data_IF_768672723194
#
_entry.id   IF_768672723194
#
_cell.length_a   1.000
_cell.length_b   1.000
_cell.length_c   1.000
_cell.angle_alpha   90.00
_cell.angle_beta   90.00
_cell.angle_gamma   90.00
#
_symmetry.space_group_name_H-M   'P 1'
#
loop_
_entity.id
_entity.type
_entity.pdbx_description
1 polymer ?
#
# COMPACT_ATOMS: atom_id res chain seq x y z
N UNK A 1 26.91 2.54 21.43
CA UNK A 1 25.54 2.85 20.95
C UNK A 1 25.35 2.37 19.96
N UNK A 2 24.26 0.96 19.76
CA UNK A 2 23.97 0.51 18.44
C UNK A 2 23.53 1.52 17.57
N UNK A 3 23.43 1.57 16.43
CA UNK A 3 23.33 2.07 14.81
C UNK A 3 21.57 2.20 15.39
N UNK A 4 20.98 3.51 15.00
CA UNK A 4 19.61 3.26 15.25
C UNK A 4 18.77 2.43 13.97
N UNK A 5 17.66 2.11 14.11
CA UNK A 5 17.14 1.07 13.36
C UNK A 5 16.54 2.05 12.14
N UNK A 6 16.77 1.09 10.90
CA UNK A 6 15.94 1.70 10.05
C UNK A 6 14.62 1.52 9.98
N UNK A 7 13.53 2.18 9.52
CA UNK A 7 12.27 2.13 8.53
C UNK A 7 12.17 2.13 6.91
N UNK A 8 11.81 0.81 6.74
CA UNK A 8 11.52 0.36 5.37
C UNK A 8 10.07 0.74 4.56
N UNK A 9 10.14 1.00 3.42
CA UNK A 9 8.62 1.44 3.33
C UNK A 9 8.54 0.73 1.79
N UNK A 10 7.84 -0.53 1.54
CA UNK A 10 7.59 -0.67 0.92
C UNK A 10 6.09 -0.74 -0.18
N UNK A 11 5.95 -0.73 -1.15
CA UNK A 11 4.65 -0.40 -1.47
C UNK A 11 4.19 0.32 -2.85
N UNK A 12 3.16 0.83 -3.11
CA UNK A 12 2.93 1.09 -4.33
C UNK A 12 3.16 2.68 -4.57
N UNK A 13 2.07 3.62 -5.69
CA UNK A 13 1.94 5.07 -6.40
C UNK A 13 1.86 6.14 -4.78
N UNK A 14 0.93 5.10 -3.59
CA UNK A 14 -0.10 6.05 -2.41
C UNK A 14 1.58 6.07 -1.34
N UNK A 15 2.37 5.19 -0.93
CA UNK A 15 4.11 5.36 -0.38
C UNK A 15 4.85 6.46 -0.85
N UNK A 16 4.84 6.33 -2.37
CA UNK A 16 6.29 6.42 -3.34
C UNK A 16 6.40 8.28 -3.26
N UNK A 17 7.93 8.15 -3.45
CA UNK A 17 8.31 9.52 -3.67
C UNK A 17 7.90 10.26 -4.77
N UNK A 18 7.72 11.13 -5.52
CA UNK A 18 7.70 11.60 -7.24
C UNK A 18 8.54 12.85 -7.37
N UNK A 19 9.28 12.87 -8.49
CA UNK A 19 10.10 14.29 -9.09
C UNK A 19 9.47 14.79 -10.23
N UNK A 20 8.25 14.28 -10.37
CA UNK A 20 7.54 15.04 -11.50
C UNK A 20 6.87 16.38 -11.02
N UNK A 21 6.56 16.98 -12.22
CA UNK A 21 6.15 18.96 -12.23
C UNK A 21 4.53 18.64 -12.91
N UNK A 22 4.41 17.60 -13.48
CA UNK A 22 3.18 17.26 -14.17
C UNK A 22 1.79 18.17 -13.37
N UNK A 23 1.78 17.78 -12.23
CA UNK A 23 0.88 18.28 -11.41
C UNK A 23 0.75 19.83 -10.52
N UNK A 24 -0.24 20.35 -10.57
CA UNK A 24 -0.32 21.86 -10.30
C UNK A 24 -0.05 21.43 -8.84
N UNK A 25 -0.65 20.31 -7.93
CA UNK A 25 -0.94 20.23 -7.16
C UNK A 25 0.10 18.69 -6.60
N UNK A 26 1.58 18.80 -6.11
CA UNK A 26 2.36 17.71 -6.49
C UNK A 26 2.23 16.52 -5.46
N UNK A 27 2.41 15.31 -6.52
CA UNK A 27 1.68 13.87 -5.45
C UNK A 27 3.30 13.61 -4.23
N UNK A 28 2.48 13.20 -2.87
CA UNK A 28 3.20 12.83 -2.16
C UNK A 28 2.79 11.76 -1.53
N UNK A 29 3.60 10.21 -1.23
CA UNK A 29 2.71 9.39 -0.83
C UNK A 29 3.08 9.27 0.65
N UNK A 30 2.41 8.45 1.49
CA UNK A 30 2.54 8.72 2.86
C UNK A 30 4.03 8.25 3.37
N UNK A 31 4.77 7.67 2.51
CA UNK A 31 6.44 7.30 2.98
C UNK A 31 7.02 8.32 2.68
N UNK A 32 6.97 9.67 2.14
CA UNK A 32 7.32 10.45 2.36
C UNK A 32 7.45 11.50 3.78
N UNK A 33 6.64 11.24 4.43
CA UNK A 33 6.14 12.32 5.41
C UNK A 33 6.43 11.83 6.80
N UNK A 34 7.06 10.17 7.03
CA UNK A 34 7.31 9.67 7.98
C UNK A 34 8.46 10.37 8.61
N UNK A 35 9.44 10.87 8.02
CA UNK A 35 10.42 11.55 8.86
C UNK A 35 9.91 12.85 9.71
N UNK A 36 8.89 13.17 9.07
CA UNK A 36 7.88 14.38 10.22
C UNK A 36 7.51 14.02 11.59
N UNK A 37 7.51 13.11 11.82
CA UNK A 37 6.61 12.30 13.23
C UNK A 37 8.05 11.06 13.59
N UNK A 38 8.75 10.60 12.86
CA UNK A 38 9.13 9.41 13.41
C UNK A 38 11.14 10.44 13.91
N UNK A 39 11.55 9.74 14.77
CA UNK A 39 12.67 10.62 15.41
C UNK A 39 13.99 9.49 16.08
N UNK A 40 15.29 9.87 15.44
CA UNK A 40 15.81 8.52 16.41
C UNK A 40 15.97 6.95 15.26
N UNK A 41 15.51 7.26 14.03
CA UNK A 41 15.63 6.25 13.16
C UNK A 41 15.97 6.78 12.26
N UNK A 42 16.49 5.58 11.00
CA UNK A 42 16.51 5.78 9.28
C UNK A 42 15.19 5.52 8.93
N UNK A 43 15.16 6.15 7.88
CA UNK A 43 14.13 6.00 6.47
C UNK A 43 14.45 5.89 4.89
N UNK A 44 14.20 4.31 4.44
CA UNK A 44 14.28 4.13 3.16
C UNK A 44 12.85 3.88 2.93
N UNK A 45 12.39 5.09 1.75
CA UNK A 45 11.64 4.61 0.95
C UNK A 45 11.55 4.35 -0.08
N UNK A 46 11.41 2.98 -0.45
CA UNK A 46 11.67 2.32 -1.56
C UNK A 46 10.33 1.18 -2.54
N UNK A 47 9.02 2.59 -2.63
CA UNK A 47 8.05 2.59 -3.02
C UNK A 47 7.99 2.76 -4.04
N UNK A 48 7.59 1.98 -4.87
CA UNK A 48 7.40 1.92 -6.55
C UNK A 48 6.30 2.50 -6.97
N UNK A 49 5.94 3.47 -7.60
CA UNK A 49 4.64 3.77 -8.47
C UNK A 49 4.17 2.31 -9.55
N UNK A 50 2.82 1.86 -9.10
CA UNK A 50 2.77 1.00 -10.28
C UNK A 50 2.48 -0.02 -9.91
N UNK A 51 2.79 -0.62 -8.79
CA UNK A 51 3.60 -1.89 -9.02
C UNK A 51 2.40 -2.83 -7.14
N UNK A 52 2.21 -3.78 -7.21
CA UNK A 52 1.55 -4.32 -6.73
C UNK A 52 2.22 -5.71 -5.55
N UNK A 53 1.91 -6.61 -4.89
CA UNK A 53 2.41 -7.21 -3.56
C UNK A 53 3.25 -8.41 -4.79
N UNK A 54 2.36 -8.94 -6.23
CA UNK A 54 3.24 -9.93 -6.95
C UNK A 54 3.76 -8.85 -7.53
N UNK A 55 3.66 -7.80 -8.23
CA UNK A 55 4.98 -7.30 -9.46
C UNK A 55 6.34 -6.31 -8.99
N UNK A 56 6.12 -5.97 -7.34
CA UNK A 56 7.32 -5.26 -6.62
C UNK A 56 8.01 -6.43 -6.54
N UNK A 57 8.06 -7.59 -6.36
CA UNK A 57 9.05 -8.53 -6.30
C UNK A 57 10.16 -8.87 -7.21
N UNK A 58 9.53 -8.56 -8.70
CA UNK A 58 10.47 -7.96 -9.55
C UNK A 58 11.32 -6.62 -10.14
N UNK A 59 11.05 -5.86 -9.23
CA UNK A 59 12.30 -4.58 -8.77
C UNK A 59 12.98 -4.70 -8.12
N UNK A 60 14.33 -3.86 -7.96
CA UNK A 60 15.73 -3.61 -8.14
C UNK A 60 15.18 -2.90 -6.57
N UNK A 61 14.49 -2.90 -5.94
CA UNK A 61 13.82 -1.97 -5.18
C UNK A 61 13.51 -3.23 -3.65
N UNK A 62 13.02 -4.25 -4.71
CA UNK A 62 12.82 -5.34 -3.97
C UNK A 62 13.96 -6.33 -3.41
N UNK A 63 15.35 -6.26 -4.28
CA UNK A 63 16.39 -6.96 -4.38
C UNK A 63 16.92 -6.37 -2.72
N UNK A 64 17.08 -4.86 -2.75
CA UNK A 64 17.70 -4.05 -1.92
C UNK A 64 17.05 -3.96 -0.78
N UNK A 65 16.06 -4.20 -0.75
CA UNK A 65 15.41 -4.30 0.63
C UNK A 65 15.43 -5.77 1.31
N UNK A 66 15.81 -6.84 0.34
CA UNK A 66 16.23 -7.90 1.02
C UNK A 66 17.79 -7.93 1.49
N UNK A 67 18.56 -7.33 0.76
CA UNK A 67 19.77 -7.06 0.97
C UNK A 67 20.12 -6.77 2.57
N UNK A 68 19.32 -5.25 2.36
CA UNK A 68 19.40 -4.06 3.27
C UNK A 68 19.15 -4.29 4.87
N UNK A 69 18.03 -4.82 4.99
CA UNK A 69 16.99 -5.07 5.71
C UNK A 69 18.02 -6.15 6.83
N UNK A 70 17.94 -5.05 8.16
CA UNK A 70 18.91 -6.02 9.10
C UNK A 70 17.97 -6.22 10.42
N UNK A 71 18.53 -6.79 11.83
CA UNK A 71 17.75 -7.31 12.61
C UNK A 71 17.42 -5.89 13.22
N UNK A 72 16.14 -6.27 14.04
CA UNK A 72 15.57 -4.74 14.84
C UNK A 72 15.47 -3.75 13.81
N UNK A 73 15.71 -3.55 12.59
CA UNK A 73 14.53 -3.25 11.73
C UNK A 73 13.41 -3.27 11.26
N UNK A 74 12.37 -1.88 10.91
CA UNK A 74 10.89 -1.95 10.55
C UNK A 74 10.90 -2.10 9.28
N UNK A 75 9.59 -2.92 8.65
CA UNK A 75 9.20 -2.59 7.17
C UNK A 75 7.82 -2.44 6.93
N UNK A 76 7.43 -1.22 6.72
CA UNK A 76 6.26 -1.08 6.74
C UNK A 76 5.85 -1.61 4.95
N UNK A 77 4.60 -2.22 5.21
CA UNK A 77 4.14 -3.19 3.55
C UNK A 77 2.76 -2.62 3.17
N UNK A 78 2.87 -2.08 1.93
CA UNK A 78 1.52 -1.12 1.79
C UNK A 78 1.15 -1.43 -0.06
N UNK A 79 0.56 -2.60 0.10
CA UNK A 79 0.01 -2.84 -1.45
C UNK A 79 -1.31 -2.94 -1.41
N UNK A 80 -2.26 -3.34 -2.22
CA UNK A 80 -3.49 -3.17 -2.41
C UNK A 80 -4.11 -2.41 -3.70
N UNK A 81 -4.11 -1.05 -4.26
CA UNK A 81 -4.02 -0.79 -5.07
C UNK A 81 -3.83 -1.09 -6.55
N UNK A 82 -2.78 -1.42 -6.83
CA UNK A 82 -2.50 -2.50 -7.70
C UNK A 82 -2.93 -3.74 -8.22
N UNK A 83 -3.35 -4.33 -6.52
CA UNK A 83 -3.37 -5.76 -6.64
C UNK A 83 -4.85 -6.51 -7.36
N UNK A 84 -5.33 -4.62 -6.77
CA UNK A 84 -6.97 -4.81 -7.76
C UNK A 84 -7.28 -4.46 -9.05
N UNK A 85 -6.15 -4.33 -9.95
CA UNK A 85 -6.14 -4.08 -11.25
C UNK A 85 -6.45 -5.89 -12.09
N UNK A 86 -7.13 -5.26 -12.83
CA UNK A 86 -7.45 -6.55 -13.87
C UNK A 86 -6.39 -7.21 -14.92
N UNK A 87 -5.11 -6.48 -14.21
CA UNK A 87 -3.84 -7.28 -15.26
C UNK A 87 -3.33 -8.23 -14.85
N UNK A 88 -2.72 -9.35 -15.31
CA UNK A 88 -2.19 -10.58 -14.86
C UNK A 88 -1.02 -10.14 -14.17
N UNK A 89 -0.27 -9.28 -14.91
CA UNK A 89 1.10 -8.85 -14.11
C UNK A 89 1.18 -7.87 -12.43
N UNK A 90 -0.15 -7.47 -12.22
CA UNK A 90 -0.19 -6.68 -11.11
C UNK A 90 -1.00 -7.54 -10.07
N UNK A 91 -2.32 -8.24 -10.85
CA UNK A 91 -3.14 -9.06 -10.04
C UNK A 91 -3.14 -10.13 -9.12
N UNK A 92 -3.56 -9.91 -7.94
CA UNK A 92 -3.72 -11.27 -6.70
C UNK A 92 -5.36 -11.08 -6.11
N UNK A 93 -5.63 -12.02 -5.93
CA UNK A 93 -7.08 -12.86 -5.40
C UNK A 93 -6.81 -12.28 -3.91
N UNK A 94 -7.48 -11.48 -3.76
CA UNK A 94 -7.86 -10.99 -2.43
C UNK A 94 -8.84 -11.89 -1.27
N UNK A 95 -9.72 -12.87 -1.91
CA UNK A 95 -10.37 -13.79 -1.38
C UNK A 95 -9.24 -15.12 -1.30
N UNK A 96 -8.22 -15.20 -1.63
CA UNK A 96 -6.91 -16.63 -1.50
C UNK A 96 -6.93 -16.74 -0.40
N UNK A 97 -6.54 -17.53 0.42
CA UNK A 97 -5.59 -17.81 1.58
C UNK A 97 -4.53 -17.63 1.74
N UNK A 98 -3.65 -17.49 2.80
CA UNK A 98 -2.27 -17.63 2.95
C UNK A 98 -1.19 -18.61 1.87
N UNK A 99 -2.58 -19.63 2.04
CA UNK A 99 -1.68 -20.81 1.17
C UNK A 99 -1.56 -20.98 -0.11
N UNK A 100 -2.78 -20.05 -0.39
CA UNK A 100 -3.18 -20.54 -2.23
C UNK A 100 -2.04 -19.76 -2.76
N UNK A 101 -0.85 -19.96 -3.70
CA UNK A 101 -0.12 -19.35 -4.35
C UNK A 101 -0.82 -18.50 -4.99
N UNK A 102 0.21 -17.65 -5.42
CA UNK A 102 -0.37 -16.70 -6.00
C UNK A 102 -1.26 -15.22 -5.35
N UNK A 103 -1.71 -15.82 -4.29
CA UNK A 103 -2.99 -14.91 -3.78
C UNK A 103 -2.85 -13.86 -3.34
N UNK A 104 -3.29 -12.30 -2.73
CA UNK A 104 -2.67 -11.54 -2.00
C UNK A 104 -2.30 -11.69 -0.79
N UNK A 105 -2.54 -12.27 0.04
CA UNK A 105 -2.19 -12.71 1.27
C UNK A 105 -0.77 -13.35 1.30
N UNK A 106 -0.69 -14.95 -0.17
CA UNK A 106 -0.24 -15.50 -0.28
C UNK A 106 1.60 -15.07 -0.65
N UNK A 107 1.23 -13.53 -1.63
CA UNK A 107 2.43 -12.69 -1.64
C UNK A 107 2.58 -12.02 -0.33
N UNK A 108 1.85 -11.46 0.32
CA UNK A 108 2.59 -10.98 1.09
C UNK A 108 2.96 -11.59 2.44
N UNK A 109 2.99 -12.69 2.79
CA UNK A 109 3.27 -13.37 3.23
C UNK A 109 4.71 -13.75 3.24
N UNK A 110 4.51 -14.81 1.95
CA UNK A 110 5.62 -15.16 1.32
C UNK A 110 6.65 -14.27 0.74
N UNK A 111 6.15 -13.14 0.12
CA UNK A 111 7.21 -12.41 -0.79
C UNK A 111 8.03 -11.02 0.97
N UNK A 112 6.97 -10.69 1.73
CA UNK A 112 7.82 -9.55 2.22
C UNK A 112 7.51 -10.12 4.06
N UNK A 113 6.62 -11.10 4.99
CA UNK A 113 6.76 -11.28 6.04
C UNK A 113 8.19 -11.83 6.17
N UNK A 114 7.94 -12.88 5.61
CA UNK A 114 8.54 -14.35 5.86
C UNK A 114 10.11 -14.05 5.47
N UNK A 115 10.21 -13.39 4.72
CA UNK A 115 12.22 -13.10 4.85
C UNK A 115 12.11 -11.48 5.72
N UNK A 116 11.57 -10.76 6.32
CA UNK A 116 11.60 -9.65 6.76
C UNK A 116 11.68 -10.29 8.83
N UNK A 117 10.75 -11.47 8.96
CA UNK A 117 11.18 -12.04 10.08
C UNK A 117 12.36 -12.94 10.18
N UNK A 118 12.85 -13.34 8.79
CA UNK A 118 14.05 -14.38 8.98
C UNK A 118 14.89 -13.39 9.07
N UNK A 119 14.97 -12.28 9.29
CA UNK A 119 16.65 -11.25 9.53
C UNK A 119 15.97 -10.75 10.55
N UNK A 120 15.38 -11.11 11.70
CA UNK A 120 15.17 -10.83 12.82
C UNK A 120 14.14 -9.32 13.00
N UNK A 121 13.69 -8.86 11.82
CA UNK A 121 13.25 -7.18 11.55
C UNK A 121 11.85 -7.66 12.04
N UNK A 122 11.01 -6.46 12.06
CA UNK A 122 9.81 -6.24 12.25
C UNK A 122 8.82 -6.06 10.66
N UNK A 123 7.93 -6.62 10.48
CA UNK A 123 7.20 -6.08 9.42
C UNK A 123 5.82 -5.85 10.25
N UNK A 124 5.55 -5.10 9.51
CA UNK A 124 4.18 -4.09 9.76
C UNK A 124 3.47 -3.86 8.54
N UNK A 125 2.02 -4.68 8.58
CA UNK A 125 1.19 -4.23 6.86
C UNK A 125 0.24 -2.73 7.18
N UNK A 126 0.17 -2.14 5.98
CA UNK A 126 -0.35 -1.25 6.46
C UNK A 126 -1.50 -1.52 4.99
N UNK A 127 -3.25 -0.99 5.62
CA UNK A 127 -3.55 -1.24 4.92
C UNK A 127 -4.15 -0.21 3.88
N UNK A 128 -4.31 -0.23 2.48
CA UNK A 128 -4.48 0.75 1.37
C UNK A 128 -5.14 2.14 1.96
N UNK A 129 -4.73 3.10 1.63
CA UNK A 129 -5.79 4.25 1.44
C UNK A 129 -7.05 4.36 0.59
N UNK A 130 -8.09 5.19 1.22
CA UNK A 130 -9.62 4.97 0.34
C UNK A 130 -8.99 5.46 -1.13
N UNK A 131 -9.93 5.17 -1.68
CA UNK A 131 -10.22 5.71 -3.18
C UNK A 131 -10.87 6.63 -3.19
N UNK A 132 -10.57 7.88 -3.69
CA UNK A 132 -11.81 9.07 -4.11
C UNK A 132 -12.79 8.78 -4.80
N UNK A 133 -13.92 8.36 -4.91
CA UNK A 133 -15.25 8.05 -6.25
C UNK A 133 -14.78 9.66 -6.49
N UNK A 134 -15.01 9.52 -7.92
CA UNK A 134 -14.80 10.89 -8.98
C UNK A 134 -16.97 11.29 -8.52
N UNK A 135 -17.55 10.69 -9.19
CA UNK A 135 -18.85 10.69 -9.01
C UNK A 135 -19.38 11.10 -7.69
N UNK A 136 -19.06 10.95 -6.51
CA UNK A 136 -19.36 11.52 -5.19
C UNK A 136 -18.48 12.30 -4.69
N UNK A 137 -17.52 12.41 -4.92
CA UNK A 137 -16.12 12.88 -4.54
C UNK A 137 -15.37 12.51 -3.09
N UNK A 138 -16.00 11.03 -2.55
CA UNK A 138 -15.63 10.21 -2.13
C UNK A 138 -15.83 8.92 -2.12
N UNK A 139 -15.05 7.92 -1.62
CA UNK A 139 -15.33 6.59 -1.91
C UNK A 139 -16.93 5.91 -0.64
N UNK A 140 -17.34 5.42 -1.59
CA UNK A 140 -18.79 4.56 -0.67
C UNK A 140 -18.10 3.79 0.50
N UNK A 141 -18.25 2.60 1.21
CA UNK A 141 -17.94 2.18 2.28
C UNK A 141 -16.57 1.91 2.77
N UNK A 142 -15.57 1.23 2.22
CA UNK A 142 -13.61 1.52 2.25
C UNK A 142 -13.14 2.42 1.50
N UNK A 143 -14.03 2.81 0.32
CA UNK A 143 -13.32 3.36 -0.59
C UNK A 143 -11.86 2.72 -1.36
N UNK A 144 -12.94 1.52 -1.83
CA UNK A 144 -11.94 0.34 -1.75
C UNK A 144 -12.79 -0.65 -2.71
N UNK A 145 -12.10 -1.12 -4.01
CA UNK A 145 -12.86 -2.24 -4.77
C UNK A 145 -13.25 -3.43 -3.35
N UNK A 146 -14.14 -3.28 -3.05
CA UNK A 146 -15.04 -4.56 -2.09
C UNK A 146 -15.68 -5.52 -2.30
N UNK A 147 -16.70 -4.91 -3.43
CA UNK A 147 -17.35 -6.36 -4.12
C UNK A 147 -16.57 -6.86 -5.04
N UNK A 148 -17.17 -8.34 -5.82
CA UNK A 148 -16.46 -8.87 -6.97
C UNK A 148 -16.17 -7.88 -7.85
N UNK A 149 -15.26 -7.70 -8.45
CA UNK A 149 -15.04 -6.89 -10.22
C UNK A 149 -14.34 -7.73 -10.88
N UNK A 150 -14.83 -8.26 -11.63
CA UNK A 150 -13.88 -9.12 -13.07
C UNK A 150 -13.63 -7.74 -14.50
N UNK A 151 -12.73 -8.87 -14.74
CA UNK A 151 -12.40 -8.37 -16.24
C UNK A 151 -13.20 -8.58 -17.35
N UNK A 152 -13.51 -7.90 -18.28
CA UNK A 152 -14.30 -8.67 -19.76
C UNK A 152 -13.96 -10.04 -19.73
N UNK A 153 -13.36 -11.01 -19.67
CA UNK A 153 -12.82 -12.13 -19.58
C UNK A 153 -13.59 -12.96 -18.36
N UNK A 154 -13.66 -12.03 -17.29
CA UNK A 154 -14.23 -12.87 -16.30
C UNK A 154 -13.10 -13.76 -15.29
N UNK A 155 -11.93 -13.50 -15.35
CA UNK A 155 -10.39 -14.39 -14.96
C UNK A 155 -10.42 -13.67 -13.42
N UNK A 156 -10.57 -12.62 -13.47
CA UNK A 156 -9.84 -11.56 -12.40
C UNK A 156 -11.06 -11.48 -11.49
N UNK A 157 -10.86 -11.95 -10.03
CA UNK A 157 -12.32 -11.80 -9.02
C UNK A 157 -11.81 -10.50 -8.18
N UNK A 158 -12.49 -10.15 -7.74
CA UNK A 158 -11.98 -8.71 -6.87
C UNK A 158 -12.69 -9.43 -5.60
N UNK A 159 -12.62 -8.57 -4.37
CA UNK A 159 -12.99 -8.51 -3.17
C UNK A 159 -11.99 -7.62 -2.24
N UNK A 160 -12.13 -7.74 -1.00
CA UNK A 160 -11.64 -6.32 0.21
C UNK A 160 -10.26 -6.65 0.60
N UNK A 161 -9.40 -6.33 -0.29
CA UNK A 161 -7.71 -5.84 0.25
C UNK A 161 -7.77 -5.58 1.33
N UNK A 162 -8.50 -4.88 1.78
CA UNK A 162 -8.28 -3.98 3.43
C UNK A 162 -8.22 -4.93 4.49
N UNK A 163 -8.99 -6.09 4.37
CA UNK A 163 -10.25 -7.40 5.23
C UNK A 163 -8.89 -8.16 5.00
N UNK A 164 -8.27 -8.34 3.81
CA UNK A 164 -7.05 -9.91 3.60
C UNK A 164 -5.74 -9.53 4.41
N UNK A 165 -5.86 -8.12 4.39
CA UNK A 165 -4.65 -7.87 4.89
C UNK A 165 -5.03 -8.08 6.50
N UNK A 166 -5.89 -7.11 7.12
CA UNK A 166 -6.36 -7.50 8.76
C UNK A 166 -6.62 -9.02 9.01
N UNK A 167 -7.03 -9.71 8.55
CA UNK A 167 -6.70 -10.58 8.63
C UNK A 167 -5.52 -11.95 8.96
N UNK A 168 -4.76 -11.37 7.80
CA UNK A 168 -3.39 -11.52 7.62
C UNK A 168 -2.28 -11.55 9.02
N UNK A 169 -2.45 -10.23 9.00
CA UNK A 169 -1.92 -9.28 10.37
C UNK A 169 -2.65 -10.38 11.77
N UNK A 170 -3.55 -10.50 11.58
CA UNK A 170 -4.92 -11.65 13.33
C UNK A 170 -3.89 -12.81 12.82
N UNK A 171 -4.07 -13.76 11.56
CA UNK A 171 -3.16 -15.06 11.55
C UNK A 171 -1.69 -15.42 11.57
N UNK A 172 -0.95 -13.92 11.32
CA UNK A 172 0.34 -14.08 11.34
C UNK A 172 1.23 -13.04 12.33
N UNK A 173 0.06 -12.66 13.99
CA UNK A 173 0.64 -11.74 14.38
C UNK A 173 1.55 -10.82 13.91
N UNK A 174 0.92 -9.93 13.02
CA UNK A 174 1.99 -9.12 12.36
C UNK A 174 0.98 -7.76 12.96
N UNK A 175 1.67 -7.00 13.39
CA UNK A 175 1.09 -5.73 13.70
C UNK A 175 0.09 -4.92 12.07
N UNK A 176 -0.76 -4.11 12.25
CA UNK A 176 -1.37 -3.69 10.96
C UNK A 176 -1.81 -2.22 11.41
N UNK A 177 -1.72 -1.19 10.53
CA UNK A 177 -1.54 -0.23 10.25
C UNK A 177 -2.93 0.20 9.80
N UNK A 178 -4.20 0.54 10.00
CA UNK A 178 -5.21 0.37 9.57
C UNK A 178 -5.78 1.90 8.82
N UNK A 179 -4.56 2.39 7.56
CA UNK A 179 -4.58 3.32 6.65
C UNK A 179 -6.41 3.59 5.94
N UNK A 180 -6.82 2.19 5.78
CA UNK A 180 -8.37 2.73 4.91
C UNK A 180 -9.24 3.21 5.71
N UNK A 181 -9.28 2.48 7.26
CA UNK A 181 -10.48 3.43 8.25
C UNK A 181 -9.76 4.83 8.27
N UNK A 182 -8.53 5.02 8.78
CA UNK A 182 -7.94 5.72 9.19
C UNK A 182 -8.39 6.91 8.06
N UNK A 183 -7.98 6.93 6.45
CA UNK A 183 -8.38 7.38 5.88
C UNK A 183 -10.22 8.14 5.19
N UNK A 184 -10.36 7.40 5.64
CA UNK A 184 -11.92 6.82 5.21
C UNK A 184 -12.76 7.94 6.18
N UNK A 185 -12.02 7.87 7.50
CA UNK A 185 -12.96 9.13 8.80
C UNK A 185 -12.49 10.02 8.36
N UNK A 186 -10.89 10.60 7.73
CA UNK A 186 -10.61 11.88 7.56
C UNK A 186 -11.97 12.21 5.75
N UNK A 187 -12.10 11.25 5.00
CA UNK A 187 -12.17 11.61 3.97
C UNK A 187 -13.97 12.13 4.36
N UNK A 188 -15.02 11.23 4.98
CA UNK A 188 -15.93 11.82 5.72
C UNK A 188 -15.92 13.45 6.17
N UNK A 189 -14.68 13.44 6.99
CA UNK A 189 -14.66 14.66 7.97
C UNK A 189 -14.85 16.07 6.75
N UNK A 190 -13.93 16.14 5.75
CA UNK A 190 -13.67 16.87 5.32
C UNK A 190 -14.22 17.03 3.76
N UNK A 191 -15.33 16.36 3.68
CA UNK A 191 -16.74 16.06 2.95
C UNK A 191 -15.70 16.49 1.30
N UNK A 192 -16.94 16.59 0.34
CA UNK A 192 -16.26 16.37 -1.24
C UNK A 192 -15.32 17.57 -1.48
N UNK A 193 -15.88 18.61 -1.60
CA UNK A 193 -14.07 20.19 -1.53
C UNK A 193 -13.19 19.45 -0.81
N UNK A 194 -13.58 19.47 0.91
CA UNK A 194 -12.14 19.31 1.40
C UNK A 194 -11.64 18.15 0.73
N UNK A 195 -11.35 17.15 0.16
CA UNK A 195 -11.09 15.95 -0.25
C UNK A 195 -10.52 16.31 -1.95
N UNK A 196 -11.04 17.15 -2.43
CA UNK A 196 -11.10 17.80 -3.30
C UNK A 196 -9.29 18.60 -3.41
N UNK A 197 -9.53 19.08 -2.79
CA UNK A 197 -8.34 20.01 -2.71
C UNK A 197 -7.07 19.27 -2.33
N UNK A 198 -6.85 17.69 -1.77
CA UNK A 198 -6.27 17.33 -1.28
C UNK A 198 -5.30 16.28 -2.16
N UNK A 199 -6.13 16.24 -3.41
CA UNK A 199 -6.00 15.27 -4.53
C UNK A 199 -4.75 15.81 -5.17
N UNK A 200 -3.83 15.08 -5.93
CA UNK A 200 -2.99 16.12 -7.13
C UNK A 200 -4.26 16.52 -8.46
N UNK A 201 -3.89 17.56 -8.85
CA UNK A 201 -4.57 18.39 -9.47
C UNK A 201 -3.52 18.73 -11.05
N UNK A 202 -4.09 18.42 -12.41
CA UNK A 202 -3.55 19.26 -13.19
C UNK A 202 -3.81 20.67 -13.65
N UNK A 203 -3.94 21.86 -13.65
CA UNK A 203 -4.35 23.19 -13.93
C UNK A 203 -5.68 23.27 -13.41
N UNK A 204 -5.80 23.02 -12.26
CA UNK A 204 -7.07 23.24 -11.24
C UNK A 204 -8.32 21.74 -11.42
N UNK A 205 -8.06 20.51 -12.39
CA UNK A 205 -8.50 19.71 -12.81
C UNK A 205 -8.31 18.40 -12.03
N UNK A 206 -9.27 17.94 -11.15
CA UNK A 206 -8.57 16.58 -10.64
C UNK A 206 -8.36 15.45 -11.46
N UNK A 207 -7.38 15.09 -10.43
CA UNK A 207 -6.62 13.68 -10.83
C UNK A 207 -6.81 12.73 -9.90
N UNK A 208 -7.71 11.60 -10.59
CA UNK A 208 -7.62 10.39 -8.94
C UNK A 208 -6.61 9.90 -9.64
N UNK A 209 -6.07 9.59 -8.55
CA UNK A 209 -4.69 8.18 -8.28
C UNK A 209 -5.52 7.25 -8.29
#
# INVERSE_FOLDING_TARGET
>A
PSAPPTVWVVGDSTAAAFNDTTYYSPRYGWGTQLGLYLQGVNIQNLAVSGTSSKSYSDTEQYQHLLQGVQAGDYVLIGFGHNDERTEQGRYSNPAGSVSTSGSFQYNLYEKYIKPVKGKQANPILVTPIVRRNVANNYTGEDGHITSTKKNEEGTFQGGDYAKAIRQLGVGKSVPVLDLTARTKDVYERLGADGIKNRHAQTSNRDVSI
#
